data_IF_242498851990
#
_entry.id   IF_242498851990
#
_cell.length_a   1.000
_cell.length_b   1.000
_cell.length_c   1.000
_cell.angle_alpha   90.00
_cell.angle_beta   90.00
_cell.angle_gamma   90.00
#
_symmetry.space_group_name_H-M   'P 1'
#
loop_
_entity.id
_entity.type
_entity.pdbx_description
1 polymer ?
#
# COMPACT_ATOMS: atom_id res chain seq x y z
N UNK A 1 16.04 -13.12 -10.12
CA UNK A 1 15.70 -12.36 -11.55
C UNK A 1 15.87 -10.72 -10.60
N UNK A 2 16.48 -9.95 -11.18
CA UNK A 2 16.18 -8.35 -10.28
C UNK A 2 15.16 -7.93 -10.11
N UNK A 3 14.93 -7.07 -9.47
CA UNK A 3 13.12 -6.42 -8.99
C UNK A 3 12.72 -5.34 -10.18
N UNK A 4 13.73 -4.95 -10.59
CA UNK A 4 13.30 -4.30 -12.17
C UNK A 4 12.56 -4.51 -13.17
N UNK A 5 13.48 -5.96 -13.41
CA UNK A 5 12.59 -6.94 -14.51
C UNK A 5 11.50 -7.58 -13.84
N UNK A 6 11.50 -7.99 -12.55
CA UNK A 6 10.12 -8.76 -12.18
C UNK A 6 8.84 -7.69 -12.22
N UNK A 7 9.18 -6.18 -11.50
CA UNK A 7 7.88 -5.11 -11.81
C UNK A 7 7.56 -5.25 -13.43
N UNK A 8 8.78 -5.14 -14.17
CA UNK A 8 8.27 -4.61 -15.27
C UNK A 8 7.36 -5.36 -16.20
N UNK A 9 7.95 -7.22 -16.21
CA UNK A 9 7.16 -8.02 -16.73
C UNK A 9 6.18 -8.81 -16.32
N UNK A 10 6.31 -9.07 -14.87
CA UNK A 10 5.43 -9.82 -14.28
C UNK A 10 4.67 -8.69 -13.36
N UNK A 11 4.77 -7.73 -12.51
CA UNK A 11 3.70 -6.49 -11.94
C UNK A 11 4.04 -5.26 -12.06
N UNK A 12 3.69 -5.18 -13.67
CA UNK A 12 3.84 -3.77 -14.37
C UNK A 12 2.92 -2.92 -13.63
N UNK A 13 3.54 -1.55 -13.02
CA UNK A 13 2.73 -0.57 -12.11
C UNK A 13 1.48 0.02 -12.83
N UNK A 14 -0.09 0.34 -12.50
CA UNK A 14 -0.93 1.02 -12.62
C UNK A 14 -0.74 1.89 -13.26
N UNK A 15 -1.49 2.80 -14.40
CA UNK A 15 -1.63 3.99 -14.38
C UNK A 15 -1.73 5.36 -13.43
N UNK A 16 -0.54 5.45 -13.46
CA UNK A 16 -0.21 6.65 -11.92
C UNK A 16 0.01 8.25 -12.58
N UNK A 17 -0.97 9.27 -12.33
CA UNK A 17 0.17 10.76 -12.44
C UNK A 17 1.25 10.70 -11.87
N UNK A 18 2.23 11.15 -12.87
CA UNK A 18 3.33 11.37 -12.88
C UNK A 18 3.97 12.65 -11.56
N UNK A 19 2.67 13.58 -11.14
CA UNK A 19 3.02 15.21 -10.71
C UNK A 19 2.96 14.84 -9.20
N UNK A 20 1.55 13.91 -9.20
CA UNK A 20 0.60 13.68 -8.14
C UNK A 20 0.99 12.32 -7.24
N UNK A 21 1.21 11.23 -8.13
CA UNK A 21 1.37 9.78 -7.53
C UNK A 21 -0.12 9.44 -7.55
N UNK A 22 -1.18 9.99 -8.28
CA UNK A 22 -2.58 9.36 -8.17
C UNK A 22 -2.61 8.00 -8.63
N UNK A 23 -3.07 6.98 -8.63
CA UNK A 23 -3.71 5.67 -9.52
C UNK A 23 -5.05 5.82 -10.14
N UNK A 24 -4.96 5.93 -11.13
CA UNK A 24 -6.29 5.94 -11.82
C UNK A 24 -7.22 4.61 -11.58
N UNK A 25 -6.53 3.05 -11.29
CA UNK A 25 -7.12 2.10 -10.77
C UNK A 25 -6.68 1.69 -9.16
N UNK A 26 -7.63 0.96 -8.65
CA UNK A 26 -7.10 0.44 -7.28
C UNK A 26 -7.97 -0.79 -7.47
N UNK A 27 -7.96 -1.91 -6.05
CA UNK A 27 -8.54 -2.81 -6.10
C UNK A 27 -9.63 -2.36 -5.40
N UNK A 28 -10.87 -2.67 -5.31
CA UNK A 28 -12.01 -2.69 -5.08
C UNK A 28 -12.41 -2.46 -3.98
N UNK A 29 -11.95 -3.26 -2.62
CA UNK A 29 -12.23 -2.71 -1.53
C UNK A 29 -11.74 -1.41 -1.04
N UNK A 30 -10.28 -0.72 -1.62
CA UNK A 30 -10.04 0.69 -1.80
C UNK A 30 -10.71 1.53 -2.23
N UNK A 31 -11.82 1.32 -3.81
CA UNK A 31 -12.55 2.41 -4.26
C UNK A 31 -13.62 2.32 -3.39
N UNK A 32 -14.13 1.14 -2.60
CA UNK A 32 -15.35 1.02 -1.37
C UNK A 32 -15.43 2.17 -0.52
N UNK A 33 -13.69 1.95 0.15
CA UNK A 33 -13.47 2.76 1.64
C UNK A 33 -13.42 4.63 0.96
N UNK A 34 -12.67 4.64 -0.52
CA UNK A 34 -12.72 5.92 -0.86
C UNK A 34 -14.47 6.58 -1.32
N UNK A 35 -15.33 5.73 -1.59
CA UNK A 35 -16.64 6.11 -1.74
C UNK A 35 -17.66 6.48 -0.43
N UNK A 36 -16.87 5.56 0.68
CA UNK A 36 -17.76 5.70 2.12
C UNK A 36 -17.19 7.13 2.77
N UNK A 37 -15.60 7.34 2.17
CA UNK A 37 -15.20 8.99 3.32
C UNK A 37 -15.41 10.01 2.20
N UNK A 38 -15.79 9.85 1.03
CA UNK A 38 -16.25 10.93 0.19
C UNK A 38 -17.61 11.01 0.71
N UNK A 39 -18.85 10.79 0.99
CA UNK A 39 -19.96 11.07 1.40
C UNK A 39 -19.79 11.98 2.53
N UNK A 40 -18.87 12.16 3.84
CA UNK A 40 -17.86 12.55 4.99
C UNK A 40 -16.77 13.73 4.59
N UNK A 41 -15.96 13.51 3.78
CA UNK A 41 -15.30 14.46 2.92
C UNK A 41 -15.22 14.57 1.62
N UNK A 42 -14.40 15.95 1.41
CA UNK A 42 -14.75 16.61 0.28
C UNK A 42 -13.21 15.20 -0.78
N UNK A 43 -13.82 16.04 -2.23
CA UNK A 43 -12.69 14.81 -3.14
C UNK A 43 -11.65 14.89 -3.33
N UNK A 44 -10.74 16.31 -2.86
CA UNK A 44 -9.76 16.49 -2.40
C UNK A 44 -9.08 16.02 -1.45
N UNK A 45 -9.85 15.47 -0.02
CA UNK A 45 -9.39 15.31 1.03
C UNK A 45 -9.16 13.85 0.95
N UNK A 46 -9.44 13.28 -0.24
CA UNK A 46 -9.40 11.42 -0.43
C UNK A 46 -8.55 11.31 -1.60
N UNK A 47 -7.52 10.56 -1.03
CA UNK A 47 -6.30 10.19 -2.60
C UNK A 47 -5.93 9.09 -2.63
N UNK A 48 -6.02 8.07 -3.47
CA UNK A 48 -5.44 6.85 -3.97
C UNK A 48 -4.12 6.94 -4.58
N UNK A 49 -2.79 6.74 -3.53
CA UNK A 49 -1.94 6.92 -4.01
C UNK A 49 -1.03 5.59 -4.27
N UNK A 50 -0.16 5.91 -5.35
CA UNK A 50 0.62 4.62 -5.83
C UNK A 50 1.58 3.95 -4.68
N UNK A 51 2.08 3.09 -4.10
CA UNK A 51 2.88 2.89 -2.97
C UNK A 51 4.39 3.21 -3.45
N UNK A 52 4.47 3.44 -4.77
CA UNK A 52 5.99 3.61 -4.99
C UNK A 52 6.32 5.49 -4.81
N UNK A 53 5.31 5.51 -5.04
CA UNK A 53 5.43 7.47 -5.20
C UNK A 53 4.94 8.31 -3.88
N UNK A 54 4.77 7.48 -2.49
CA UNK A 54 4.63 8.30 -1.52
C UNK A 54 4.85 9.87 -1.09
N UNK A 55 6.00 9.85 -1.74
CA UNK A 55 6.22 11.58 -1.12
C UNK A 55 6.07 12.44 -1.70
N UNK A 56 5.19 11.97 -2.87
CA UNK A 56 4.97 12.53 -4.03
C UNK A 56 3.21 13.02 -3.20
N UNK A 57 2.28 12.40 -2.75
CA UNK A 57 1.11 12.22 -2.11
C UNK A 57 1.21 12.14 -0.92
N UNK A 58 1.93 12.42 0.14
CA UNK A 58 1.97 12.49 1.47
C UNK A 58 2.35 13.72 1.56
N UNK A 59 2.13 14.54 2.87
CA UNK A 59 2.11 15.71 3.11
C UNK A 59 1.76 16.55 4.48
N UNK A 60 1.73 17.79 4.86
CA UNK A 60 1.58 18.20 6.20
C UNK A 60 0.45 18.07 6.54
N UNK A 61 -0.40 18.14 5.07
CA UNK A 61 -1.93 17.89 5.79
C UNK A 61 -2.79 16.85 5.62
N UNK A 62 -2.02 15.19 5.21
CA UNK A 62 -2.15 14.61 5.33
C UNK A 62 -2.18 13.95 7.09
N UNK A 63 -3.75 13.50 7.36
CA UNK A 63 -3.99 13.08 8.74
C UNK A 63 -3.31 11.32 9.06
N UNK A 64 -4.46 10.50 8.11
CA UNK A 64 -4.21 9.54 8.01
C UNK A 64 -3.67 9.27 6.92
N UNK A 65 -2.92 8.00 6.67
CA UNK A 65 -2.52 6.68 5.56
C UNK A 65 -3.21 5.20 5.93
N UNK A 66 -4.20 5.14 5.28
CA UNK A 66 -4.53 4.03 4.98
C UNK A 66 -3.80 2.91 3.51
N UNK A 67 -3.42 1.92 4.35
CA UNK A 67 -3.08 0.55 3.90
C UNK A 67 -4.01 -0.82 3.99
N UNK A 68 -4.28 -0.64 2.58
CA UNK A 68 -4.99 -2.16 2.35
C UNK A 68 -4.05 -2.98 1.80
N UNK A 69 -4.30 -4.39 2.74
CA UNK A 69 -2.92 -5.65 2.23
C UNK A 69 -3.79 -6.83 1.84
N UNK A 70 -3.16 -8.11 1.14
CA UNK A 70 -3.54 -8.88 0.77
C UNK A 70 -2.82 -10.17 1.48
N UNK A 71 -1.87 -9.85 1.42
CA UNK A 71 -0.58 -10.87 1.92
C UNK A 71 0.27 -10.00 2.78
N UNK A 72 0.35 -9.50 3.74
CA UNK A 72 1.66 -8.83 4.43
C UNK A 72 3.07 -9.27 4.58
N UNK A 73 2.67 -10.42 5.11
CA UNK A 73 3.77 -11.13 5.58
C UNK A 73 4.01 -12.65 5.01
N UNK A 74 3.22 -12.47 3.99
CA UNK A 74 3.54 -13.64 2.61
C UNK A 74 3.07 -15.09 3.69
N UNK A 75 1.98 -15.38 4.29
CA UNK A 75 1.45 -16.27 5.24
C UNK A 75 0.37 -17.11 4.47
N UNK A 76 -0.33 -16.14 3.48
CA UNK A 76 -1.03 -17.20 2.31
C UNK A 76 -1.08 -18.82 2.33
N UNK A 77 -1.84 -19.30 1.90
CA UNK A 77 -1.61 -20.82 1.32
C UNK A 77 -0.63 -20.53 -0.12
N UNK A 78 -1.20 -19.51 -0.85
CA UNK A 78 -0.51 -19.48 -2.54
C UNK A 78 0.88 -18.75 -1.98
N UNK A 79 1.25 -18.36 -1.09
CA UNK A 79 2.48 -17.26 -0.81
C UNK A 79 3.46 -18.63 -0.51
N UNK A 80 3.45 -19.41 0.60
CA UNK A 80 3.98 -20.47 1.15
C UNK A 80 4.24 -21.73 0.32
N UNK A 81 3.03 -21.74 -0.74
CA UNK A 81 3.41 -22.84 -1.09
C UNK A 81 3.88 -22.74 -2.42
N UNK A 82 4.22 -20.89 -3.16
CA UNK A 82 5.34 -20.66 -4.47
C UNK A 82 6.88 -19.89 -3.88
N UNK A 83 6.79 -19.88 -2.70
CA UNK A 83 8.11 -19.36 -2.15
C UNK A 83 8.11 -19.78 -0.59
N UNK A 84 8.23 -21.25 -0.26
CA UNK A 84 8.61 -21.74 0.85
C UNK A 84 9.47 -21.41 1.93
N UNK A 85 10.55 -21.46 1.09
CA UNK A 85 11.81 -21.23 1.40
C UNK A 85 12.38 -19.60 1.71
N UNK A 86 11.47 -18.73 0.96
CA UNK A 86 12.45 -17.27 0.63
C UNK A 86 11.23 -16.44 1.43
N UNK A 87 11.28 -15.01 2.22
CA UNK A 87 10.65 -13.56 1.94
C UNK A 87 10.25 -13.05 0.56
N UNK A 88 8.39 -13.65 0.32
CA UNK A 88 8.06 -13.23 -0.73
C UNK A 88 8.09 -12.21 -1.30
N UNK A 89 8.25 -12.25 -2.52
CA UNK A 89 7.95 -11.25 -3.03
C UNK A 89 7.02 -9.86 -2.64
N UNK A 90 5.86 -9.81 -2.21
CA UNK A 90 4.69 -9.41 -1.95
C UNK A 90 5.24 -9.08 0.05
N UNK A 91 5.89 -9.67 0.72
CA UNK A 91 6.25 -9.61 1.73
C UNK A 91 7.38 -8.24 1.33
N UNK A 92 8.27 -8.94 0.69
CA UNK A 92 9.21 -7.43 0.81
C UNK A 92 8.70 -6.34 0.30
N UNK A 93 7.90 -6.12 -1.01
CA UNK A 93 7.29 -4.84 -1.15
C UNK A 93 6.55 -4.02 -0.20
N UNK A 94 6.07 -4.73 0.44
CA UNK A 94 5.29 -4.49 1.64
C UNK A 94 6.24 -3.73 3.10
N UNK A 95 7.50 -4.32 3.40
CA UNK A 95 8.62 -3.83 4.14
C UNK A 95 9.30 -2.60 3.77
N UNK A 96 9.43 -2.78 2.17
CA UNK A 96 9.93 -1.49 1.58
C UNK A 96 9.16 -0.25 1.90
N UNK A 97 7.62 -0.32 1.09
CA UNK A 97 6.63 0.85 1.33
C UNK A 97 6.60 0.89 2.81
N UNK A 98 6.16 -0.07 3.66
CA UNK A 98 6.74 0.49 5.38
C UNK A 98 7.47 1.19 6.02
N UNK A 99 8.64 0.65 5.72
CA UNK A 99 9.96 1.50 5.87
C UNK A 99 10.14 3.19 4.89
N UNK A 100 9.74 3.61 3.56
CA UNK A 100 9.04 4.72 3.44
C UNK A 100 7.90 5.54 4.02
N UNK A 101 7.22 5.04 4.50
CA UNK A 101 6.30 5.26 5.27
C UNK A 101 6.59 5.88 7.18
N UNK A 102 7.25 5.20 7.62
CA UNK A 102 7.45 5.37 8.83
C UNK A 102 8.16 6.49 8.87
N UNK A 103 9.55 6.75 7.73
CA UNK A 103 10.43 8.18 7.51
C UNK A 103 8.89 9.18 7.21
N UNK A 104 8.58 9.26 6.33
CA UNK A 104 7.40 10.10 5.91
C UNK A 104 6.43 10.85 7.37
N UNK A 105 6.12 9.81 8.31
CA UNK A 105 5.05 9.97 9.29
C UNK A 105 6.23 10.16 10.24
N UNK A 106 7.37 10.45 10.47
CA UNK A 106 8.48 11.14 11.44
C UNK A 106 8.60 12.85 10.96
N UNK A 107 8.14 12.78 9.78
CA UNK A 107 8.02 13.76 9.28
C UNK A 107 6.65 14.99 9.18
N UNK A 108 5.82 14.34 8.53
CA UNK A 108 4.68 15.10 8.75
C UNK A 108 3.46 14.55 10.19
N UNK A 109 3.68 13.54 10.91
CA UNK A 109 2.98 13.00 11.98
C UNK A 109 1.69 12.52 11.59
N UNK A 110 1.46 12.02 11.05
CA UNK A 110 0.06 10.90 10.49
C UNK A 110 -0.26 9.34 11.27
N UNK A 111 -1.34 9.29 11.61
CA UNK A 111 -1.72 7.94 11.55
C UNK A 111 -1.99 6.91 10.17
N UNK A 112 -1.52 6.19 10.78
CA UNK A 112 -1.56 4.60 9.84
C UNK A 112 -2.52 3.53 10.34
N UNK A 113 -3.04 3.24 9.11
CA UNK A 113 -4.49 1.89 9.69
C UNK A 113 -3.88 1.39 8.53
N UNK A 114 -3.83 -0.09 8.93
CA UNK A 114 -3.82 -0.91 7.97
C UNK A 114 -5.30 -1.96 8.02
N UNK A 115 -5.74 -2.65 7.15
CA UNK A 115 -7.04 -3.15 6.85
C UNK A 115 -6.47 -4.18 5.52
N UNK A 116 -7.91 -4.85 4.64
CA UNK A 116 -7.34 -5.64 3.81
C UNK A 116 -7.66 -7.44 4.61
N UNK A 117 -7.51 -8.10 3.39
CA UNK A 117 -8.08 -9.40 3.84
C UNK A 117 -6.77 -10.22 4.20
N UNK A 118 -5.53 -9.59 4.08
CA UNK A 118 -4.04 -9.79 4.80
C UNK A 118 -4.03 -9.21 5.90
N UNK A 119 -4.71 -8.22 6.64
CA UNK A 119 -5.03 -7.51 7.86
C UNK A 119 -4.58 -8.62 9.38
N UNK A 120 -5.06 -9.53 9.72
CA UNK A 120 -5.29 -10.56 10.56
C UNK A 120 -3.74 -10.77 10.50
N UNK A 121 -2.38 -11.21 9.52
CA UNK A 121 -1.21 -11.60 9.44
C UNK A 121 -0.50 -10.50 10.69
N UNK A 122 -1.12 -9.16 10.18
CA UNK A 122 -0.41 -8.37 11.39
C UNK A 122 -0.83 -7.87 12.73
N UNK A 123 -2.25 -8.54 13.35
CA UNK A 123 -3.22 -8.14 14.09
C UNK A 123 -2.50 -9.75 14.98
N UNK A 124 -2.19 -10.59 14.72
CA UNK A 124 -1.17 -11.80 15.32
C UNK A 124 -0.81 -11.14 16.51
N UNK A 125 -0.79 -10.78 17.48
CA UNK A 125 -0.10 -10.66 19.33
C UNK A 125 0.87 -12.01 19.48
N UNK A 126 1.85 -11.92 19.62
CA UNK A 126 2.70 -13.05 20.25
C UNK A 126 2.20 -13.32 21.80
#
# INVERSE_FOLDING_TARGET
LPEWVFDKVFCPPVETDPITGESKVAQVGLRRVESALLQGYKRDEVFIANPEMLEKSIGPDTKVVGINVMDPLGMAPVTTTMSPEKLSYVAMKFKKMCANIIQLKKKYDFHVVVGGNGAWELAKSD
#
